data_IF_359759440974
#
_entry.id   IF_359759440974
#
_cell.length_a   1.000
_cell.length_b   1.000
_cell.length_c   1.000
_cell.angle_alpha   90.00
_cell.angle_beta   90.00
_cell.angle_gamma   90.00
#
_symmetry.space_group_name_H-M   'P 1'
#
loop_
_entity.id
_entity.type
_entity.pdbx_description
1 polymer ?
#
# COMPACT_ATOMS: atom_id res chain seq x y z
N UNK A 1 21.29 19.93 -14.25
CA UNK A 1 21.06 20.34 -12.32
C UNK A 1 19.26 20.11 -12.65
N UNK A 2 18.90 18.79 -12.20
CA UNK A 2 18.91 18.33 -10.65
C UNK A 2 19.08 16.88 -10.42
N UNK A 3 19.27 17.06 -9.07
CA UNK A 3 19.80 15.71 -8.47
C UNK A 3 17.99 15.85 -7.65
N UNK A 4 17.41 14.63 -7.80
CA UNK A 4 16.59 14.21 -7.25
C UNK A 4 16.17 12.97 -6.62
N UNK A 5 17.19 12.16 -6.19
CA UNK A 5 16.56 10.94 -5.35
C UNK A 5 16.16 11.88 -4.12
N UNK A 6 14.50 11.61 -4.47
CA UNK A 6 13.53 11.95 -3.12
C UNK A 6 14.01 10.40 -2.23
N UNK A 7 15.06 10.68 -1.42
CA UNK A 7 15.44 9.63 -0.87
C UNK A 7 14.05 8.26 -0.13
N UNK A 8 14.52 7.17 -0.56
CA UNK A 8 13.51 6.41 -0.06
C UNK A 8 13.29 6.53 1.52
N UNK A 9 11.71 6.16 1.98
CA UNK A 9 10.78 5.91 1.37
C UNK A 9 10.05 7.00 0.72
N UNK A 10 10.49 8.45 1.07
CA UNK A 10 9.21 9.59 0.89
C UNK A 10 9.21 9.82 -0.70
N UNK A 11 9.85 9.98 -1.67
CA UNK A 11 9.48 9.81 -2.67
C UNK A 11 8.70 8.62 -3.13
N UNK A 12 8.52 7.44 -2.93
CA UNK A 12 7.53 6.45 -3.25
C UNK A 12 6.25 6.86 -2.96
N UNK A 13 6.22 7.09 -1.42
CA UNK A 13 4.85 7.36 -0.99
C UNK A 13 4.29 8.76 -0.94
N UNK A 14 5.10 9.86 -2.03
CA UNK A 14 4.73 10.99 -3.06
C UNK A 14 3.74 10.06 -4.40
N UNK A 15 4.92 9.56 -4.82
CA UNK A 15 3.99 8.73 -5.80
C UNK A 15 3.39 8.17 -5.88
N UNK A 16 2.92 6.96 -5.04
CA UNK A 16 1.93 6.14 -4.60
C UNK A 16 0.12 7.06 -4.55
N UNK A 17 0.80 7.92 -3.81
CA UNK A 17 -0.80 8.81 -3.44
C UNK A 17 -0.57 10.06 -4.60
N UNK A 18 -0.18 10.28 -5.72
CA UNK A 18 -0.31 10.94 -6.78
C UNK A 18 -1.36 10.33 -7.87
N UNK A 19 -2.65 10.59 -7.73
CA UNK A 19 -3.94 9.83 -8.01
C UNK A 19 -3.69 10.86 -9.35
N UNK A 20 -2.88 11.35 -10.09
CA UNK A 20 -2.53 11.37 -11.44
C UNK A 20 -1.47 10.89 -11.95
N UNK A 21 -0.64 10.55 -11.06
CA UNK A 21 0.53 9.71 -12.09
C UNK A 21 0.44 8.26 -12.45
N UNK A 22 1.32 8.15 -13.62
CA UNK A 22 0.76 7.25 -14.15
C UNK A 22 0.65 5.50 -13.71
N UNK A 23 -0.60 4.79 -13.72
CA UNK A 23 -0.65 3.24 -13.21
C UNK A 23 0.45 2.60 -12.99
N UNK A 24 1.57 2.47 -13.54
CA UNK A 24 2.70 1.54 -13.50
C UNK A 24 3.30 2.13 -12.72
N UNK A 25 3.69 3.64 -12.83
CA UNK A 25 4.61 4.23 -12.37
C UNK A 25 3.94 3.65 -10.40
N UNK A 26 2.39 4.11 -10.17
CA UNK A 26 2.04 3.76 -8.56
C UNK A 26 2.35 2.19 -7.87
N UNK A 27 1.95 1.70 -8.99
CA UNK A 27 2.05 0.21 -9.12
C UNK A 27 3.56 -0.18 -8.47
N UNK A 28 4.56 0.24 -9.33
CA UNK A 28 6.11 0.01 -8.98
C UNK A 28 6.42 0.88 -7.67
N UNK A 29 5.99 1.72 -7.28
CA UNK A 29 5.84 2.66 -6.04
C UNK A 29 5.03 1.83 -4.98
N UNK A 30 3.86 0.80 -5.41
CA UNK A 30 3.44 0.38 -4.20
C UNK A 30 4.50 -0.94 -3.77
N UNK A 31 4.97 -1.45 -4.86
CA UNK A 31 6.05 -2.52 -4.74
C UNK A 31 7.12 -2.55 -4.18
N UNK A 32 7.63 -1.48 -4.05
CA UNK A 32 9.01 -1.04 -3.70
C UNK A 32 8.65 -0.36 -1.98
N UNK A 33 7.78 0.23 -1.98
CA UNK A 33 7.38 0.70 -0.59
C UNK A 33 7.18 -0.69 0.57
N UNK A 34 6.71 -1.93 0.12
CA UNK A 34 6.78 -2.98 0.80
C UNK A 34 8.00 -3.54 1.34
N UNK A 35 8.92 -2.89 1.58
CA UNK A 35 10.25 -3.16 1.56
C UNK A 35 10.81 -2.57 2.62
N UNK A 36 9.56 -1.78 3.26
CA UNK A 36 9.97 -0.73 4.46
C UNK A 36 8.90 -0.59 5.43
N UNK A 37 9.09 -0.85 6.44
CA UNK A 37 8.30 -1.15 7.94
C UNK A 37 8.10 0.81 8.65
N UNK A 38 8.48 1.66 7.90
CA UNK A 38 8.12 2.83 8.45
C UNK A 38 6.91 3.19 9.03
N UNK A 39 5.91 3.78 10.09
CA UNK A 39 5.33 4.02 10.36
C UNK A 39 4.56 5.03 8.51
N UNK A 40 5.15 6.18 8.06
CA UNK A 40 4.57 7.20 6.90
C UNK A 40 4.35 5.99 5.83
N UNK A 41 5.32 4.95 5.95
CA UNK A 41 4.92 3.87 4.80
C UNK A 41 3.66 2.98 4.82
N UNK A 42 3.28 2.41 6.34
CA UNK A 42 1.85 2.23 6.61
C UNK A 42 0.69 2.70 6.48
N UNK A 43 1.20 4.14 6.97
CA UNK A 43 -0.26 5.29 6.31
C UNK A 43 -0.19 5.63 5.20
N UNK A 44 0.42 5.50 4.39
CA UNK A 44 0.82 6.16 2.73
C UNK A 44 -0.59 4.60 2.73
N UNK A 45 0.39 3.78 2.72
CA UNK A 45 -0.66 2.41 1.99
C UNK A 45 -2.15 2.61 2.67
N UNK A 46 -2.69 2.47 4.07
CA UNK A 46 -3.35 2.52 4.66
C UNK A 46 -4.52 4.00 3.85
N UNK A 47 -3.85 4.85 3.59
CA UNK A 47 -4.87 5.91 3.36
C UNK A 47 -5.50 5.59 1.26
N UNK A 48 -4.47 4.66 0.83
CA UNK A 48 -4.56 3.67 -1.02
C UNK A 48 -5.80 2.74 -0.39
N UNK A 49 -5.86 1.91 0.57
CA UNK A 49 -6.30 0.65 0.71
C UNK A 49 -8.07 1.28 1.71
N UNK A 50 -8.11 2.32 2.12
CA UNK A 50 -8.75 2.42 2.95
C UNK A 50 -10.29 3.47 1.39
N UNK A 51 -9.68 3.67 0.75
CA UNK A 51 -10.29 4.85 -0.69
C UNK A 51 -11.17 3.94 -1.30
N UNK A 52 -12.16 3.98 -1.30
CA UNK A 52 -13.32 3.16 -1.64
C UNK A 52 -13.71 3.90 -3.20
N UNK A 53 -12.48 4.57 -4.14
CA UNK A 53 -12.61 5.39 -5.62
C UNK A 53 -11.30 5.18 -6.00
N UNK A 54 -10.66 4.59 -5.36
CA UNK A 54 -9.08 4.04 -5.63
C UNK A 54 -9.19 3.32 -6.86
N UNK A 55 -8.43 2.97 -8.07
CA UNK A 55 -8.21 2.39 -9.01
C UNK A 55 -8.02 0.89 -8.10
N UNK A 56 -8.82 0.03 -8.81
CA UNK A 56 -8.67 -1.95 -8.56
C UNK A 56 -7.58 -2.05 -8.54
N UNK A 57 -6.50 -1.95 -9.52
CA UNK A 57 -4.99 -2.65 -9.70
C UNK A 57 -4.18 -2.20 -8.23
N UNK A 58 -4.71 -0.57 -8.43
CA UNK A 58 -4.24 0.07 -7.26
C UNK A 58 -3.90 -0.22 -5.69
N UNK A 59 -5.86 -0.20 -6.04
CA UNK A 59 -6.09 -1.01 -4.44
C UNK A 59 -5.16 -2.41 -4.07
N UNK A 60 -5.38 -3.50 -4.96
CA UNK A 60 -4.89 -4.59 -5.15
C UNK A 60 -3.18 -4.73 -4.87
N UNK A 61 -2.43 -3.63 -5.61
CA UNK A 61 -0.97 -4.16 -5.17
C UNK A 61 -0.61 -3.06 -3.63
N UNK A 62 -1.44 -1.80 -3.29
CA UNK A 62 -1.26 -1.69 -2.43
C UNK A 62 -1.95 -2.32 -0.81
N UNK A 63 -3.00 -3.25 -0.85
CA UNK A 63 -3.44 -4.41 0.07
C UNK A 63 -2.21 -5.29 0.19
N UNK A 64 -1.64 -6.23 -0.77
CA UNK A 64 -0.67 -6.98 -1.33
C UNK A 64 0.46 -6.50 -0.01
N UNK A 65 1.39 -5.22 -0.81
CA UNK A 65 2.23 -4.68 0.29
C UNK A 65 2.11 -4.05 2.08
N UNK A 66 0.55 -3.77 1.91
CA UNK A 66 0.64 -3.70 3.26
C UNK A 66 0.55 -4.81 3.94
N UNK A 67 0.12 -6.46 3.54
CA UNK A 67 0.15 -7.29 4.27
C UNK A 67 1.24 -7.52 4.23
N UNK A 68 2.34 -7.43 3.43
CA UNK A 68 3.43 -8.09 3.94
C UNK A 68 4.46 -6.73 5.03
N UNK A 69 3.66 -5.76 5.34
CA UNK A 69 4.42 -5.56 6.38
C UNK A 69 3.86 -5.49 7.42
N UNK A 70 2.43 -6.09 7.51
CA UNK A 70 1.78 -6.02 8.96
C UNK A 70 2.24 -7.59 8.88
N UNK A 71 2.24 -8.36 8.37
CA UNK A 71 3.07 -9.79 8.70
C UNK A 71 4.81 -9.78 9.07
N UNK A 72 5.23 -9.03 8.19
CA UNK A 72 6.70 -8.81 9.24
C UNK A 72 6.65 -8.26 10.73
N UNK A 73 5.82 -6.94 10.62
CA UNK A 73 5.71 -6.17 12.20
C UNK A 73 5.10 -7.16 13.43
N UNK A 74 4.06 -8.26 12.67
CA UNK A 74 2.99 -9.09 13.55
C UNK A 74 1.93 -8.39 13.69
N UNK A 75 2.03 -7.31 13.14
CA UNK A 75 0.51 -6.28 13.11
C UNK A 75 -0.84 -7.01 12.71
N UNK A 76 -1.84 -6.57 13.30
CA UNK A 76 -3.27 -6.53 12.92
C UNK A 76 -4.17 -5.87 13.48
N UNK A 77 -5.18 -5.25 12.47
CA UNK A 77 -6.18 -4.40 13.02
C UNK A 77 -7.12 -4.86 12.11
N UNK A 78 -8.43 -5.74 12.90
CA UNK A 78 -9.81 -5.80 12.32
C UNK A 78 -10.51 -4.90 11.85
N UNK A 79 -10.61 -3.67 12.26
CA UNK A 79 -11.16 -2.57 12.21
C UNK A 79 -11.04 -2.05 10.75
N UNK A 80 -9.90 -2.00 10.83
CA UNK A 80 -9.05 -1.35 9.42
C UNK A 80 -9.34 -2.08 8.33
N UNK A 81 -8.97 -3.45 8.44
CA UNK A 81 -9.88 -4.61 7.21
C UNK A 81 -10.81 -4.63 6.89
N UNK A 82 -11.93 -4.20 7.96
CA UNK A 82 -13.21 -4.39 7.59
C UNK A 82 -13.46 -3.38 6.37
N UNK A 83 -12.99 -1.50 6.89
CA UNK A 83 -13.08 -0.69 5.98
C UNK A 83 -12.38 -0.56 4.68
N UNK A 84 -11.23 -1.48 4.16
CA UNK A 84 -10.35 -1.59 3.24
C UNK A 84 -11.55 -1.94 2.10
N UNK A 85 -10.65 -1.79 0.67
CA UNK A 85 -11.12 -1.60 -0.59
C UNK A 85 -11.50 -3.35 -0.96
N UNK A 86 -12.09 -3.39 -1.36
CA UNK A 86 -12.47 -5.05 -1.76
C UNK A 86 -11.35 -5.48 -2.20
N UNK A 87 -10.26 -5.23 -2.80
CA UNK A 87 -9.28 -6.00 -3.79
C UNK A 87 -8.21 -5.71 -2.55
N UNK A 88 -8.07 -5.11 -1.56
CA UNK A 88 -7.13 -4.99 -0.65
C UNK A 88 -7.65 -5.24 0.58
N UNK A 89 -8.72 -5.71 0.58
CA UNK A 89 -9.10 -6.66 2.00
C UNK A 89 -8.82 -7.90 1.77
N UNK A 90 -8.93 -8.53 0.47
CA UNK A 90 -8.83 -9.82 0.28
C UNK A 90 -7.00 -10.63 0.57
N UNK A 91 -6.42 -10.08 0.89
CA UNK A 91 -5.34 -9.92 1.62
C UNK A 91 -5.00 -10.61 3.22
N UNK A 92 -5.63 -10.03 3.38
CA UNK A 92 -6.12 -9.52 4.91
C UNK A 92 -7.31 -10.98 5.53
N UNK A 93 -8.43 -11.30 4.54
CA UNK A 93 -9.25 -12.57 4.84
C UNK A 93 -8.66 -13.97 4.36
N UNK A 94 -7.84 -14.03 5.20
CA UNK A 94 -7.12 -15.74 5.32
C UNK A 94 -8.17 -16.33 4.42
N UNK A 95 -7.33 -17.42 3.39
CA UNK A 95 -7.36 -18.40 2.49
C UNK A 95 -7.90 -19.47 4.16
N UNK A 96 -8.69 -19.78 4.16
CA UNK A 96 -9.81 -21.03 4.89
C UNK A 96 -8.73 -22.29 4.49
N UNK A 97 -7.90 -22.46 4.49
CA UNK A 97 -7.53 -23.90 3.50
C UNK A 97 -6.85 -24.27 5.43
N UNK A 98 -8.02 -24.74 5.75
CA UNK A 98 -8.48 -25.88 6.60
C UNK A 98 -7.61 -27.68 5.85
#
# INVERSE_FOLDING_TARGET
MINKKSQQPDGLIELLLDKNAEFGDRDDAAMDLAGFDEVSVEAAFVTVVQDMTEDDGIADRAGESLAEIWKRKGAWDATLVDRMHPEAKKFFNGSSDN
#
